data_IF_330373339229
#
_entry.id   IF_330373339229
#
_cell.length_a   1.000
_cell.length_b   1.000
_cell.length_c   1.000
_cell.angle_alpha   90.00
_cell.angle_beta   90.00
_cell.angle_gamma   90.00
#
_symmetry.space_group_name_H-M   'P 1'
#
loop_
_entity.id
_entity.type
_entity.pdbx_description
1 polymer ?
#
# COMPACT_ATOMS: atom_id res chain seq x y z
N UNK A 1 -16.65 -23.49 6.39
CA UNK A 1 -15.64 -22.70 5.91
C UNK A 1 -15.73 -21.35 5.52
N UNK A 2 -15.37 -20.33 5.48
CA UNK A 2 -15.31 -19.05 5.17
C UNK A 2 -14.56 -18.78 3.22
N UNK A 3 -15.19 -18.99 2.59
CA UNK A 3 -14.65 -18.53 1.37
C UNK A 3 -14.29 -17.25 0.66
N UNK A 4 -13.30 -16.71 -0.15
CA UNK A 4 -13.19 -15.69 -0.83
C UNK A 4 -12.59 -15.60 -2.31
N UNK A 5 -12.49 -15.17 -3.27
CA UNK A 5 -11.24 -15.10 -4.44
C UNK A 5 -10.08 -15.69 -4.03
N UNK A 6 -9.51 -16.76 -4.75
CA UNK A 6 -8.03 -16.83 -4.39
C UNK A 6 -7.05 -15.66 -4.82
N UNK A 7 -7.22 -14.74 -5.64
CA UNK A 7 -6.44 -13.96 -6.36
C UNK A 7 -7.27 -12.20 -5.91
N UNK A 8 -6.22 -11.67 -5.65
CA UNK A 8 -6.25 -9.88 -5.62
C UNK A 8 -7.58 -9.76 -4.56
N UNK A 9 -7.34 -10.44 -3.51
CA UNK A 9 -7.77 -10.51 -2.30
C UNK A 9 -7.05 -9.56 -1.40
N UNK A 10 -5.92 -9.12 -1.57
CA UNK A 10 -5.42 -8.34 -0.43
C UNK A 10 -5.12 -6.61 -0.44
N UNK A 11 -5.97 -6.35 0.26
CA UNK A 11 -6.25 -5.17 0.26
C UNK A 11 -5.82 -3.88 1.05
N UNK A 12 -4.62 -5.26 2.05
CA UNK A 12 -3.25 -3.82 2.90
C UNK A 12 -2.58 -4.53 2.81
N UNK A 13 -1.79 -4.06 2.60
CA UNK A 13 0.16 -4.42 2.15
C UNK A 13 0.96 -4.11 2.49
N UNK A 14 2.29 -4.30 3.39
CA UNK A 14 3.29 -3.43 3.54
C UNK A 14 4.44 -4.30 2.71
N UNK A 15 5.23 -3.28 1.62
CA UNK A 15 6.53 -4.06 0.59
C UNK A 15 7.38 -3.36 1.42
N UNK A 16 8.28 -4.22 1.22
CA UNK A 16 10.05 -4.11 1.74
C UNK A 16 10.44 -3.36 0.28
N UNK A 17 11.23 -1.98 0.45
CA UNK A 17 11.92 -1.27 -0.71
C UNK A 17 13.24 -1.20 0.00
N UNK A 18 14.00 -1.54 -1.36
CA UNK A 18 15.53 -1.83 -1.03
C UNK A 18 16.55 -1.10 -2.42
N UNK A 19 17.61 -0.45 -2.32
CA UNK A 19 18.61 -0.28 -3.50
C UNK A 19 19.17 -1.20 -3.54
N UNK A 20 19.52 -2.45 -4.71
CA UNK A 20 20.55 -2.95 -4.43
C UNK A 20 21.44 -3.01 -5.81
N UNK A 21 22.54 -2.36 -5.72
CA UNK A 21 23.50 -2.07 -6.95
C UNK A 21 23.67 -3.32 -7.62
N UNK A 22 24.10 -4.86 -7.09
CA UNK A 22 23.85 -5.73 -7.91
C UNK A 22 22.80 -6.22 -8.51
N UNK A 23 22.01 -5.96 -8.62
CA UNK A 23 20.45 -6.25 -8.94
C UNK A 23 19.98 -4.95 -9.96
N UNK A 24 20.68 -3.65 -10.40
CA UNK A 24 20.58 -2.23 -11.29
C UNK A 24 19.47 -1.75 -10.99
N UNK A 25 19.53 -1.65 -9.50
CA UNK A 25 18.67 -0.36 -8.79
C UNK A 25 17.72 -0.92 -7.89
N UNK A 26 16.30 -0.27 -7.43
CA UNK A 26 15.27 -0.98 -6.46
C UNK A 26 14.76 -2.43 -6.98
N UNK A 27 14.66 -2.70 -5.55
CA UNK A 27 13.94 -3.66 -5.43
C UNK A 27 12.64 -3.53 -4.36
N UNK A 28 10.99 -4.23 -5.03
CA UNK A 28 10.41 -3.85 -4.01
C UNK A 28 9.59 -5.26 -4.25
N UNK A 29 9.24 -5.41 -3.00
CA UNK A 29 8.18 -6.69 -2.61
C UNK A 29 8.08 -7.42 -0.79
N UNK A 30 7.73 -8.40 -1.09
CA UNK A 30 7.81 -8.83 0.75
C UNK A 30 8.87 -9.17 1.25
N UNK A 31 8.53 -9.17 2.35
CA UNK A 31 9.69 -9.32 3.13
C UNK A 31 9.77 -10.78 3.40
N UNK A 32 10.60 -11.88 3.30
CA UNK A 32 10.93 -13.44 3.48
C UNK A 32 10.48 -13.50 5.02
N UNK A 33 9.70 -14.78 5.44
CA UNK A 33 9.55 -14.92 6.45
C UNK A 33 11.23 -14.90 7.52
N UNK A 34 11.57 -14.70 8.69
CA UNK A 34 12.19 -15.02 9.23
C UNK A 34 13.54 -14.41 8.83
N UNK A 35 13.91 -13.66 7.61
CA UNK A 35 14.96 -13.36 6.91
C UNK A 35 14.86 -11.80 6.67
N UNK A 36 15.85 -11.30 7.06
CA UNK A 36 16.47 -9.79 6.15
C UNK A 36 15.96 -9.40 4.45
N UNK A 37 15.48 -10.57 3.65
CA UNK A 37 15.41 -10.34 2.10
C UNK A 37 14.31 -9.82 2.12
N UNK A 38 13.70 -9.33 1.13
CA UNK A 38 12.90 -8.73 0.04
C UNK A 38 12.70 -9.84 -1.23
N UNK A 39 11.57 -10.68 -1.05
CA UNK A 39 11.01 -10.94 -2.21
C UNK A 39 10.66 -10.10 -3.58
N UNK A 40 11.80 -10.01 -4.57
CA UNK A 40 11.21 -9.04 -5.59
C UNK A 40 10.34 -9.15 -6.57
N UNK A 41 9.16 -8.66 -6.27
CA UNK A 41 7.76 -8.74 -7.13
C UNK A 41 7.71 -7.38 -8.16
N UNK A 42 7.31 -8.27 -9.40
CA UNK A 42 7.25 -8.04 -10.86
C UNK A 42 5.59 -7.31 -11.12
N UNK A 43 5.25 -8.83 -10.31
CA UNK A 43 3.44 -9.02 -10.29
C UNK A 43 3.63 -9.58 -8.85
N UNK A 44 2.05 -9.96 -8.50
CA UNK A 44 1.69 -9.94 -7.68
C UNK A 44 0.16 -10.71 -7.89
N UNK A 45 0.10 -11.70 -7.69
CA UNK A 45 -1.37 -11.82 -8.03
C UNK A 45 -2.53 -12.11 -6.42
N UNK A 46 -1.97 -11.89 -5.57
CA UNK A 46 -2.50 -11.62 -4.20
C UNK A 46 -3.02 -10.27 -4.02
N UNK A 47 -2.23 -9.28 -4.41
CA UNK A 47 -2.75 -7.70 -4.58
C UNK A 47 -3.78 -7.96 -5.09
N UNK A 48 -4.79 -6.49 -4.83
CA UNK A 48 -5.28 -5.71 -5.89
C UNK A 48 -4.88 -5.62 -7.52
N UNK A 49 -5.35 -6.14 -8.01
CA UNK A 49 -4.90 -5.84 -9.75
C UNK A 49 -4.55 -4.44 -10.05
N UNK A 50 -5.16 -3.57 -9.19
CA UNK A 50 -4.07 -2.06 -9.69
C UNK A 50 -3.09 -2.12 -9.37
N UNK A 51 -2.57 -2.21 -8.19
CA UNK A 51 -1.54 -2.24 -7.22
C UNK A 51 -0.26 -3.03 -8.00
N UNK A 52 -0.85 -4.68 -8.32
CA UNK A 52 0.01 -5.27 -9.18
C UNK A 52 0.28 -4.77 -9.87
N UNK A 53 -0.27 -4.25 -11.45
CA UNK A 53 0.07 -3.63 -12.53
C UNK A 53 0.58 -2.77 -12.37
N UNK A 54 0.73 -2.51 -11.31
CA UNK A 54 1.62 -0.72 -11.12
C UNK A 54 2.94 -1.05 -10.48
N UNK A 55 3.71 -2.24 -9.85
CA UNK A 55 4.61 -2.45 -9.11
C UNK A 55 5.96 -2.07 -9.92
N UNK A 56 5.91 -2.45 -11.53
CA UNK A 56 7.10 -2.20 -12.21
C UNK A 56 7.04 -0.28 -12.45
N UNK A 57 6.74 -0.02 -12.46
CA UNK A 57 6.26 1.76 -12.97
C UNK A 57 6.51 2.20 -11.59
N UNK A 58 6.52 2.05 -10.42
CA UNK A 58 6.60 2.34 -9.00
C UNK A 58 8.36 1.86 -9.09
N UNK A 59 8.57 1.21 -9.54
CA UNK A 59 10.08 0.40 -9.06
C UNK A 59 10.75 1.78 -10.11
N UNK A 60 10.69 1.67 -11.32
CA UNK A 60 10.97 2.77 -12.48
C UNK A 60 11.23 3.99 -11.89
N UNK A 61 10.11 4.29 -11.13
CA UNK A 61 9.57 6.02 -10.68
C UNK A 61 11.29 5.69 -9.35
N UNK A 62 11.22 5.12 -8.82
CA UNK A 62 11.81 5.03 -7.48
C UNK A 62 13.14 5.04 -7.77
N UNK A 63 13.45 3.82 -9.16
CA UNK A 63 15.14 4.16 -9.29
C UNK A 63 15.60 5.56 -10.38
N UNK A 64 14.58 6.75 -9.95
CA UNK A 64 14.56 7.99 -10.99
C UNK A 64 14.90 9.01 -9.53
N UNK A 65 14.43 8.40 -8.36
CA UNK A 65 14.55 9.26 -7.33
C UNK A 65 16.18 9.75 -6.73
N UNK A 66 16.26 11.30 -6.43
CA UNK A 66 17.44 11.24 -5.59
C UNK A 66 18.01 10.48 -4.62
N UNK A 67 16.83 10.16 -3.96
CA UNK A 67 16.60 9.61 -2.58
C UNK A 67 16.59 7.96 -2.45
N UNK A 68 16.57 7.29 -3.99
CA UNK A 68 16.23 5.45 -3.83
C UNK A 68 16.69 4.88 -3.04
N UNK A 69 17.57 5.22 -2.42
CA UNK A 69 18.56 4.13 -1.49
C UNK A 69 17.94 4.44 -0.38
N UNK A 70 17.40 5.41 0.16
CA UNK A 70 16.88 5.88 0.94
C UNK A 70 15.02 5.29 1.50
N UNK A 71 14.81 4.93 0.68
CA UNK A 71 13.13 4.38 0.85
C UNK A 71 12.86 2.82 1.40
N UNK A 72 12.80 3.05 2.59
CA UNK A 72 12.87 1.29 3.22
C UNK A 72 11.33 0.82 2.90
N UNK A 73 10.38 1.09 2.42
CA UNK A 73 9.09 0.83 2.95
C UNK A 73 8.01 1.60 1.72
N UNK A 74 6.90 0.59 1.77
CA UNK A 74 5.79 1.05 1.28
C UNK A 74 4.47 0.11 1.75
N UNK A 75 4.04 1.36 2.28
CA UNK A 75 2.21 0.94 2.60
C UNK A 75 1.57 0.91 1.66
N UNK A 76 0.09 0.14 1.54
CA UNK A 76 -0.86 0.34 0.74
C UNK A 76 -2.27 -0.25 1.26
N UNK A 77 -2.62 0.72 1.14
CA UNK A 77 -4.20 0.71 1.79
C UNK A 77 -5.34 0.84 0.62
N UNK A 78 -6.47 -0.14 0.57
CA UNK A 78 -7.30 0.00 -0.77
C UNK A 78 -8.24 -0.97 -0.31
N UNK A 79 -9.20 0.55 -0.81
CA UNK A 79 -10.71 0.22 -0.66
C UNK A 79 -11.34 0.21 -2.14
N UNK A 80 -12.46 0.14 -2.39
CA UNK A 80 -13.43 0.30 -3.48
C UNK A 80 -12.49 0.58 -4.66
N UNK A 81 -12.74 2.55 -4.19
CA UNK A 81 -12.72 3.52 -4.78
C UNK A 81 -11.63 4.03 -5.11
N UNK A 82 -10.60 3.59 -3.77
CA UNK A 82 -9.35 4.51 -3.55
C UNK A 82 -8.13 3.23 -3.10
N UNK A 83 -6.89 4.01 -4.01
CA UNK A 83 -5.85 3.09 -3.53
C UNK A 83 -4.70 4.27 -2.98
N UNK A 84 -4.38 3.92 -1.44
CA UNK A 84 -3.53 4.82 -1.02
C UNK A 84 -2.39 4.21 -1.15
N UNK A 85 -1.20 4.65 -0.86
CA UNK A 85 0.14 4.41 -0.55
C UNK A 85 1.07 5.48 0.21
N UNK A 86 1.89 4.75 1.26
CA UNK A 86 2.43 5.50 1.87
C UNK A 86 4.03 5.13 1.40
N UNK A 87 4.49 6.02 1.43
CA UNK A 87 6.02 5.88 1.23
C UNK A 87 6.81 6.58 2.44
N UNK A 88 7.40 5.27 2.86
CA UNK A 88 8.47 5.82 4.29
C UNK A 88 10.09 6.47 3.19
N UNK A 89 10.32 7.21 4.05
CA UNK A 89 11.48 7.72 3.36
C UNK A 89 12.62 8.23 4.69
N UNK A 90 14.14 8.14 4.44
CA UNK A 90 14.74 8.51 5.48
C UNK A 90 15.47 9.96 5.24
N UNK A 91 15.27 10.30 3.76
CA UNK A 91 16.07 11.25 3.57
C UNK A 91 15.36 12.43 2.82
N UNK A 92 15.02 13.74 2.57
CA UNK A 92 14.35 14.60 1.95
C UNK A 92 14.12 14.29 0.70
N UNK A 93 12.97 14.27 0.20
CA UNK A 93 13.10 14.05 -1.56
C UNK A 93 13.42 15.77 -1.65
N UNK A 94 13.88 15.97 -2.85
CA UNK A 94 14.03 17.08 -3.74
C UNK A 94 12.73 17.61 -4.86
N UNK A 95 12.77 18.85 -5.08
CA UNK A 95 11.46 19.38 -5.80
C UNK A 95 11.09 18.39 -6.97
N UNK A 96 12.29 18.30 -7.95
CA UNK A 96 12.23 17.14 -8.82
C UNK A 96 11.42 15.75 -8.58
N UNK A 97 12.15 15.21 -7.04
CA UNK A 97 11.50 14.02 -6.92
C UNK A 97 10.09 13.99 -6.16
N UNK A 98 10.10 14.93 -5.96
CA UNK A 98 7.95 14.91 -5.53
C UNK A 98 7.47 15.28 -6.74
N UNK A 99 7.55 16.29 -7.60
CA UNK A 99 6.84 16.17 -9.12
C UNK A 99 6.78 14.58 -10.03
N UNK A 100 7.82 13.86 -9.94
CA UNK A 100 7.84 13.20 -10.57
C UNK A 100 6.85 11.81 -9.66
N UNK A 101 6.91 11.97 -8.42
CA UNK A 101 5.81 11.15 -7.26
C UNK A 101 4.31 11.74 -7.43
N UNK A 102 4.11 13.15 -7.94
CA UNK A 102 2.89 13.72 -8.01
C UNK A 102 2.42 12.93 -9.38
N UNK A 103 3.10 13.50 -10.16
CA UNK A 103 2.93 12.57 -11.84
C UNK A 103 2.81 11.30 -11.99
N UNK A 104 3.23 10.37 -11.34
CA UNK A 104 2.66 9.25 -10.71
C UNK A 104 1.23 9.01 -10.15
N UNK A 105 1.24 9.64 -9.37
CA UNK A 105 0.06 9.48 -8.22
C UNK A 105 -1.03 10.10 -9.15
N UNK A 106 -0.97 11.13 -10.17
CA UNK A 106 -1.95 11.29 -11.10
C UNK A 106 -2.09 10.48 -12.48
N UNK A 107 -1.61 9.81 -12.65
CA UNK A 107 -1.45 9.29 -13.95
C UNK A 107 -2.20 7.82 -12.92
N UNK A 108 -2.13 7.18 -11.93
CA UNK A 108 -2.49 5.66 -11.36
C UNK A 108 -3.73 6.38 -10.40
N UNK A 109 -3.94 7.53 -10.53
CA UNK A 109 -5.30 7.76 -9.35
C UNK A 109 -5.08 7.12 -8.42
N UNK A 110 -4.39 7.50 -7.54
CA UNK A 110 -3.70 6.96 -5.97
C UNK A 110 -3.08 8.21 -5.66
N UNK A 111 -3.50 8.02 -4.19
CA UNK A 111 -3.55 9.10 -2.81
C UNK A 111 -1.84 8.70 -2.36
N UNK A 112 -1.24 9.18 -2.74
CA UNK A 112 0.04 9.08 -2.18
C UNK A 112 0.63 9.76 -0.78
N UNK A 113 0.85 9.30 0.19
CA UNK A 113 1.93 10.01 1.15
C UNK A 113 2.95 9.54 1.43
N UNK A 114 3.94 10.35 2.31
CA UNK A 114 4.77 10.57 2.36
C UNK A 114 5.32 10.60 3.90
N UNK A 115 6.19 9.50 4.77
CA UNK A 115 6.59 9.24 6.12
C UNK A 115 7.97 9.33 6.28
N UNK A 116 8.62 10.70 6.70
CA UNK A 116 10.07 10.99 7.37
C UNK A 116 10.12 10.11 8.72
N UNK A 117 9.41 9.90 9.42
CA UNK A 117 9.69 9.30 10.70
C UNK A 117 7.95 8.34 11.48
N UNK A 118 7.80 8.63 12.55
CA UNK A 118 6.82 7.73 13.00
C UNK A 118 5.52 8.28 12.34
N UNK A 119 4.35 7.52 12.98
CA UNK A 119 2.85 8.13 12.24
C UNK A 119 2.46 9.10 11.91
N UNK A 120 3.07 9.79 13.35
CA UNK A 120 2.46 11.57 13.54
C UNK A 120 3.49 12.39 11.86
N UNK A 121 4.29 11.78 11.20
CA UNK A 121 5.07 12.45 10.11
C UNK A 121 4.04 11.90 8.96
N UNK A 122 3.00 11.40 8.95
CA UNK A 122 2.59 10.82 7.53
C UNK A 122 1.63 11.80 7.31
N UNK A 123 2.22 12.83 6.05
CA UNK A 123 1.50 13.77 5.21
C UNK A 123 1.25 13.14 3.83
N UNK A 124 0.01 14.23 3.26
CA UNK A 124 -0.05 13.62 1.74
C UNK A 124 0.48 13.86 0.96
N UNK A 125 1.21 13.88 -0.25
CA UNK A 125 2.01 14.24 -1.17
C UNK A 125 1.34 15.49 -1.75
N UNK A 126 -0.38 15.10 -1.58
CA UNK A 126 -0.98 16.69 -2.28
C UNK A 126 -2.59 16.77 -1.28
N UNK A 127 -2.21 18.31 -1.06
CA UNK A 127 -3.60 18.71 0.10
C UNK A 127 -4.68 18.55 0.32
N UNK A 128 -4.70 17.34 -1.12
CA UNK A 128 -6.75 16.86 -1.38
C UNK A 128 -6.71 15.48 -0.98
N UNK A 129 -6.12 14.67 -0.38
CA UNK A 129 -6.53 12.98 0.33
C UNK A 129 -7.14 13.23 0.71
N UNK A 130 -8.24 12.61 0.77
CA UNK A 130 -9.91 12.30 1.05
C UNK A 130 -9.51 11.00 2.18
N UNK A 131 -10.34 10.87 3.46
CA UNK A 131 -10.01 10.25 4.05
C UNK A 131 -10.72 8.45 3.54
N UNK A 132 -10.27 7.31 3.71
CA UNK A 132 -10.25 5.89 3.41
C UNK A 132 -11.04 5.75 4.32
N UNK A 133 -12.21 5.17 3.54
CA UNK A 133 -13.84 4.06 4.16
C UNK A 133 -13.94 3.11 3.44
N UNK A 134 -14.64 1.70 4.44
CA UNK A 134 -15.00 0.71 3.95
C UNK A 134 -16.84 0.92 4.29
N UNK A 135 -17.28 -0.03 4.03
CA UNK A 135 -18.46 -0.60 4.49
C UNK A 135 -18.85 -2.15 4.74
N UNK A 136 -19.28 -2.23 6.20
CA UNK A 136 -19.20 -3.40 6.97
C UNK A 136 -20.67 -3.46 7.87
N UNK A 137 -21.77 -4.55 7.42
CA UNK A 137 -22.69 -4.73 8.08
C UNK A 137 -23.56 -3.50 8.43
N UNK A 138 -23.74 -2.55 7.60
CA UNK A 138 -24.26 -1.21 6.98
C UNK A 138 -23.65 -0.11 8.02
N UNK A 139 -22.35 -0.24 8.49
CA UNK A 139 -21.98 0.40 8.86
C UNK A 139 -20.26 1.12 8.11
N UNK A 140 -20.74 2.51 8.07
CA UNK A 140 -19.21 3.16 7.26
C UNK A 140 -18.10 3.10 8.27
N UNK A 141 -16.91 2.21 7.92
CA UNK A 141 -15.96 2.99 8.69
C UNK A 141 -14.97 3.85 8.26
N UNK A 142 -14.16 4.94 8.90
CA UNK A 142 -13.20 5.05 8.33
C UNK A 142 -11.99 5.17 9.30
N UNK A 143 -10.85 5.20 8.13
CA UNK A 143 -9.62 4.73 8.64
C UNK A 143 -8.65 5.57 7.86
N UNK A 144 -7.46 5.43 8.27
CA UNK A 144 -5.64 6.12 7.71
C UNK A 144 -5.10 5.11 6.90
N UNK A 145 -4.26 5.57 5.95
CA UNK A 145 -3.68 4.54 5.50
C UNK A 145 -2.47 3.77 6.16
N UNK A 146 -2.12 3.96 7.48
CA UNK A 146 -1.50 3.50 8.07
C UNK A 146 -2.38 2.72 9.15
N UNK A 147 -3.37 2.97 9.35
CA UNK A 147 -4.05 2.09 10.35
C UNK A 147 -4.41 0.52 10.28
N UNK A 148 -4.50 -0.04 11.00
CA UNK A 148 -4.92 -1.38 10.49
C UNK A 148 -6.30 -2.03 10.29
N UNK A 149 -6.08 -2.87 8.98
CA UNK A 149 -7.75 -3.07 8.56
C UNK A 149 -7.07 -4.93 7.83
N UNK A 150 -8.24 -5.42 7.87
CA UNK A 150 -8.57 -7.03 7.22
C UNK A 150 -7.91 -6.58 6.07
N UNK A 151 -7.23 -7.97 5.97
CA UNK A 151 -6.49 -8.02 4.03
C UNK A 151 -7.40 -8.63 3.27
N UNK A 152 -8.40 -8.97 3.79
CA UNK A 152 -9.34 -9.74 3.17
C UNK A 152 -10.51 -9.07 3.26
N UNK A 153 -11.13 -8.27 2.33
CA UNK A 153 -12.50 -7.72 2.86
C UNK A 153 -13.18 -8.68 3.06
N UNK A 154 -13.81 -9.29 1.50
CA UNK A 154 -14.92 -10.63 1.66
C UNK A 154 -15.22 -11.86 2.85
N UNK A 155 -13.63 -12.22 3.34
CA UNK A 155 -13.67 -13.27 4.71
C UNK A 155 -13.80 -12.37 5.91
N UNK A 156 -13.50 -10.89 5.61
CA UNK A 156 -14.07 -9.85 7.02
C UNK A 156 -15.48 -10.08 6.97
N UNK A 157 -15.92 -9.76 5.67
CA UNK A 157 -17.95 -9.15 6.03
C UNK A 157 -18.67 -9.97 6.08
N UNK A 158 -18.06 -11.86 5.76
CA UNK A 158 -18.74 -13.03 5.96
C UNK A 158 -18.46 -13.28 7.68
N UNK A 159 -16.73 -12.94 8.05
CA UNK A 159 -16.96 -13.33 9.79
C UNK A 159 -17.54 -12.77 10.67
N UNK A 160 -17.95 -11.32 10.15
CA UNK A 160 -18.83 -10.23 11.05
C UNK A 160 -19.84 -10.33 10.89
N UNK A 161 -20.94 -10.68 9.22
CA UNK A 161 -21.86 -11.27 9.64
C UNK A 161 -22.17 -12.38 10.05
N UNK A 162 -21.18 -13.91 9.94
CA UNK A 162 -21.58 -14.73 10.77
C UNK A 162 -21.26 -14.65 12.52
N UNK A 163 -20.70 -13.47 13.03
CA UNK A 163 -20.32 -13.17 14.42
C UNK A 163 -21.91 -12.33 15.01
N UNK A 164 -22.41 -11.40 14.06
CA UNK A 164 -23.89 -10.86 13.93
C UNK A 164 -25.28 -12.09 14.50
N UNK A 165 -24.80 -13.12 13.32
CA UNK A 165 -26.23 -13.68 13.39
C UNK A 165 -25.80 -14.87 14.69
N UNK A 166 -24.55 -14.88 14.92
CA UNK A 166 -24.36 -16.09 16.64
C UNK A 166 -24.83 -15.21 17.87
N UNK A 167 -24.70 -13.86 17.93
CA UNK A 167 -24.71 -12.98 18.89
C UNK A 167 -26.12 -12.30 19.05
N UNK A 168 -26.81 -12.19 17.61
CA UNK A 168 -28.37 -11.87 17.78
C UNK A 168 -29.26 -12.77 18.82
N UNK A 169 -29.97 -12.40 19.78
CA UNK A 169 -31.10 -12.92 20.10
C UNK A 169 -32.22 -13.25 19.26
#
# INVERSE_FOLDING_TARGET
PVRSPQWGYRRKARLGVKYVDKKGGVIMGFRERAKPYITDCHQCDVLDERVSALLDTLRGTFNQLSVAARIPQLEIAITDNRVAMVIRHLDSFSDSDLDGLQRLAQAAEFDFYLQSGGLDTVVPLTGNAQPLNYDIAGVTLKFEPFDFTQVNQVVNEKMVARAIELLAP
#
